data_IF_406783669045
#
_entry.id   IF_406783669045
#
_cell.length_a   1.000
_cell.length_b   1.000
_cell.length_c   1.000
_cell.angle_alpha   90.00
_cell.angle_beta   90.00
_cell.angle_gamma   90.00
#
_symmetry.space_group_name_H-M   'P 1'
#
loop_
_entity.id
_entity.type
_entity.pdbx_description
1 polymer ?
#
# COMPACT_ATOMS: atom_id res chain seq x y z
N UNK A 1 5.44 -10.62 15.05
CA UNK A 1 5.28 -8.93 15.34
C UNK A 1 4.54 -8.70 13.95
N UNK A 2 3.77 -8.12 14.63
CA UNK A 2 2.53 -7.25 13.67
C UNK A 2 2.93 -6.78 12.40
N UNK A 3 2.11 -6.27 11.57
CA UNK A 3 2.09 -5.00 10.72
C UNK A 3 2.45 -3.97 11.53
N UNK A 4 3.65 -3.07 11.47
CA UNK A 4 3.55 -1.40 11.73
C UNK A 4 3.08 -0.32 10.51
N UNK A 5 1.84 0.46 11.67
CA UNK A 5 1.57 1.15 10.50
C UNK A 5 1.22 2.26 11.57
N UNK A 6 1.44 3.81 11.24
CA UNK A 6 0.57 4.74 11.57
C UNK A 6 -0.37 5.51 10.97
N UNK A 7 -1.49 5.85 10.99
CA UNK A 7 -2.67 6.85 11.02
C UNK A 7 -2.47 8.16 11.46
N UNK A 8 -2.60 9.23 10.35
CA UNK A 8 -2.80 10.63 11.00
C UNK A 8 -3.88 10.73 10.69
N UNK A 9 -4.59 11.71 11.05
CA UNK A 9 -5.66 12.59 10.27
C UNK A 9 -5.27 13.51 10.54
N UNK A 10 -5.58 14.61 8.95
CA UNK A 10 -5.09 15.89 8.55
C UNK A 10 -6.43 16.60 8.20
N UNK A 11 -6.22 17.75 8.29
CA UNK A 11 -7.32 18.52 7.99
C UNK A 11 -6.38 19.49 7.04
N UNK A 12 -7.01 19.74 5.97
CA UNK A 12 -6.35 20.36 4.99
C UNK A 12 -8.13 21.11 4.23
N UNK A 13 -7.82 22.25 3.99
CA UNK A 13 -8.74 23.30 2.99
C UNK A 13 -10.31 22.94 3.82
N UNK A 14 -10.86 22.77 5.42
CA UNK A 14 -11.61 22.31 5.64
C UNK A 14 -11.67 20.88 5.53
N UNK A 15 -11.83 20.32 4.61
CA UNK A 15 -11.05 18.63 4.37
C UNK A 15 -10.65 17.64 5.39
N UNK A 16 -11.21 17.02 5.58
CA UNK A 16 -10.63 15.95 6.77
C UNK A 16 -10.24 14.63 5.78
N UNK A 17 -8.66 14.18 6.06
CA UNK A 17 -8.20 13.19 4.95
C UNK A 17 -7.28 12.43 6.56
N UNK A 18 -7.49 10.91 5.84
CA UNK A 18 -6.54 10.21 7.05
C UNK A 18 -5.41 9.95 5.79
N UNK A 19 -4.23 9.48 6.81
CA UNK A 19 -3.08 9.24 5.70
C UNK A 19 -2.76 8.12 7.12
N UNK A 20 -2.64 6.83 5.96
CA UNK A 20 -1.70 5.60 6.81
C UNK A 20 -0.71 5.49 6.31
N UNK A 21 0.67 5.64 7.02
CA UNK A 21 2.42 5.63 6.18
C UNK A 21 2.15 3.79 6.99
N UNK A 22 2.57 2.61 6.21
CA UNK A 22 2.62 1.06 6.53
C UNK A 22 3.91 0.73 6.10
N UNK A 23 4.90 0.02 6.83
CA UNK A 23 5.69 -0.93 6.74
C UNK A 23 5.45 -2.51 6.94
N UNK A 24 5.51 -3.10 5.75
CA UNK A 24 5.10 -4.62 5.78
C UNK A 24 6.75 -5.42 6.02
N UNK A 25 7.40 -5.91 6.82
CA UNK A 25 8.49 -6.58 6.58
C UNK A 25 8.18 -8.04 5.70
N UNK A 26 9.08 -8.32 5.32
CA UNK A 26 9.52 -9.33 3.89
C UNK A 26 9.10 -10.75 4.53
N UNK A 27 9.35 -10.75 5.74
CA UNK A 27 8.97 -12.13 6.94
C UNK A 27 7.51 -12.08 7.09
N UNK A 28 6.80 -11.30 7.07
CA UNK A 28 5.80 -11.32 8.07
C UNK A 28 4.58 -11.05 7.00
N UNK A 29 3.36 -11.50 7.16
CA UNK A 29 2.26 -11.06 5.96
C UNK A 29 1.67 -9.34 6.76
N UNK A 30 0.96 -9.10 6.14
CA UNK A 30 0.94 -7.81 6.17
C UNK A 30 -0.79 -8.01 7.17
N UNK A 31 -1.51 -7.57 8.17
CA UNK A 31 -2.69 -7.63 8.46
C UNK A 31 -3.46 -6.63 8.50
N UNK A 32 -4.04 -6.51 6.84
CA UNK A 32 -4.47 -5.41 5.84
C UNK A 32 -6.14 -4.87 6.56
N UNK A 33 -6.51 -5.75 7.24
CA UNK A 33 -7.91 -5.60 7.71
C UNK A 33 -8.12 -4.77 9.16
N UNK A 34 -6.74 -4.74 9.73
CA UNK A 34 -7.01 -3.21 10.87
C UNK A 34 -6.44 -2.14 10.21
N UNK A 35 -6.41 -2.14 8.93
CA UNK A 35 -6.41 -1.02 8.23
C UNK A 35 -7.77 -0.02 7.59
N UNK A 36 -8.60 1.02 8.60
CA UNK A 36 -10.17 1.23 8.51
C UNK A 36 -10.08 2.09 7.16
N UNK A 37 -10.83 1.13 5.87
CA UNK A 37 -11.04 1.88 4.75
C UNK A 37 -12.80 2.55 5.20
N UNK A 38 -12.97 3.34 5.58
CA UNK A 38 -14.27 3.96 6.15
C UNK A 38 -15.27 5.26 5.36
N UNK A 39 -13.46 5.97 4.90
CA UNK A 39 -14.16 7.69 4.77
C UNK A 39 -13.43 7.30 3.25
N UNK A 40 -13.71 8.71 2.35
CA UNK A 40 -13.53 8.63 0.70
C UNK A 40 -12.46 9.61 0.58
N UNK A 41 -12.16 9.88 1.92
CA UNK A 41 -10.94 10.31 1.94
C UNK A 41 -9.46 10.29 2.72
N UNK A 42 -9.26 9.04 1.79
CA UNK A 42 -7.90 8.22 2.39
C UNK A 42 -6.50 8.40 1.02
N UNK A 43 -5.24 8.15 1.89
CA UNK A 43 -4.18 7.86 1.70
C UNK A 43 -3.48 6.95 2.43
N UNK A 44 -3.10 5.90 1.40
CA UNK A 44 -2.65 4.88 2.38
C UNK A 44 -1.20 4.84 1.25
N UNK A 45 0.32 5.02 2.23
CA UNK A 45 1.42 4.52 1.50
C UNK A 45 2.18 3.79 2.24
N UNK A 46 2.88 3.10 1.75
CA UNK A 46 4.02 2.30 2.45
C UNK A 46 4.90 1.33 1.51
N UNK A 47 5.53 0.69 2.20
CA UNK A 47 6.43 -0.76 1.61
C UNK A 47 5.64 -1.80 2.19
N UNK A 48 4.89 -2.89 1.62
CA UNK A 48 4.41 -3.42 1.40
C UNK A 48 5.16 -4.95 1.40
N UNK A 49 6.51 -5.44 1.07
CA UNK A 49 7.19 -5.92 0.49
C UNK A 49 6.43 -7.31 -0.54
N UNK A 50 5.90 -6.68 -1.23
CA UNK A 50 4.81 -7.94 -2.32
C UNK A 50 4.76 -7.09 -3.47
N UNK A 51 4.92 -8.45 -4.55
CA UNK A 51 5.46 -8.21 -6.01
C UNK A 51 3.93 -7.84 -7.04
N UNK A 52 3.48 -7.44 -7.74
CA UNK A 52 2.56 -7.47 -8.67
C UNK A 52 3.06 -6.48 -9.47
N UNK A 53 2.81 -6.97 -11.18
CA UNK A 53 2.43 -6.04 -12.44
C UNK A 53 1.89 -5.01 -12.14
N UNK A 54 0.73 -4.81 -11.15
CA UNK A 54 0.05 -4.17 -11.09
C UNK A 54 0.79 -2.33 -10.58
N UNK A 55 2.46 -2.56 -9.95
CA UNK A 55 3.12 -1.59 -9.45
C UNK A 55 4.44 -2.16 -9.84
N UNK A 56 4.48 -2.57 -11.17
CA UNK A 56 5.89 -2.63 -11.53
C UNK A 56 6.54 -3.64 -11.36
N UNK A 57 6.17 -5.12 -11.02
CA UNK A 57 7.18 -6.29 -10.96
C UNK A 57 6.40 -7.20 -11.90
N UNK A 58 7.94 -7.91 -12.21
CA UNK A 58 7.36 -8.72 -13.63
C UNK A 58 6.43 -10.02 -12.92
N UNK A 59 6.47 -10.32 -11.41
CA UNK A 59 5.85 -11.42 -11.18
C UNK A 59 4.76 -11.12 -10.09
N UNK A 60 3.53 -11.80 -9.65
CA UNK A 60 2.58 -11.60 -8.77
C UNK A 60 3.04 -12.66 -7.78
N UNK A 61 3.36 -12.31 -6.54
CA UNK A 61 3.61 -13.23 -5.59
C UNK A 61 2.56 -13.79 -4.54
N UNK A 62 1.89 -14.38 -3.78
CA UNK A 62 0.99 -14.59 -2.77
C UNK A 62 0.84 -13.18 -2.01
N UNK A 63 1.76 -12.48 -1.31
CA UNK A 63 1.56 -11.34 -0.90
C UNK A 63 0.84 -10.25 -1.39
N UNK A 64 1.26 -10.17 -3.01
CA UNK A 64 0.53 -9.19 -4.09
C UNK A 64 -0.53 -9.69 -4.64
N UNK A 65 -0.86 -10.65 -4.38
CA UNK A 65 -1.97 -11.19 -4.92
C UNK A 65 -3.33 -10.45 -3.42
N UNK A 66 -2.91 -10.93 -2.63
CA UNK A 66 -3.61 -10.65 -1.19
C UNK A 66 -3.72 -9.10 -0.94
N UNK A 67 -2.57 -8.23 -1.52
CA UNK A 67 -3.14 -6.88 -1.20
C UNK A 67 -3.87 -6.24 -2.51
N UNK A 68 -3.76 -6.64 -3.19
CA UNK A 68 -4.56 -6.67 -5.01
C UNK A 68 -6.56 -6.75 -4.56
N UNK A 69 -6.77 -7.90 -4.01
CA UNK A 69 -8.06 -8.98 -3.61
C UNK A 69 -8.32 -7.61 -2.57
N UNK A 70 -7.70 -7.02 -1.79
CA UNK A 70 -7.97 -6.31 -0.69
C UNK A 70 -7.59 -5.03 -1.47
N UNK A 71 -7.86 -4.46 -2.53
CA UNK A 71 -7.63 -3.19 -2.93
C UNK A 71 -9.16 -2.83 -3.50
N UNK A 72 -9.23 -4.18 -4.30
CA UNK A 72 -10.31 -4.29 -5.12
C UNK A 72 -11.41 -4.53 -3.92
N UNK A 73 -11.69 -5.29 -2.84
CA UNK A 73 -12.63 -5.24 -1.34
C UNK A 73 -12.71 -3.83 -1.53
N UNK A 74 -11.48 -3.01 -1.08
CA UNK A 74 -12.16 -1.66 -0.68
C UNK A 74 -12.01 -0.90 -1.60
N UNK A 75 -12.00 -0.70 -2.87
CA UNK A 75 -12.66 -0.39 -4.01
C UNK A 75 -11.55 1.03 -4.19
N UNK A 76 -10.48 0.34 -3.41
CA UNK A 76 -8.83 1.69 -3.46
C UNK A 76 -8.61 1.57 -4.96
N UNK A 77 -7.57 2.32 -5.33
CA UNK A 77 -7.22 2.91 -6.81
C UNK A 77 -5.55 3.13 -6.60
N UNK A 78 -4.92 2.12 -7.21
CA UNK A 78 -3.93 2.37 -7.74
C UNK A 78 -3.00 3.81 -8.19
N UNK A 79 -2.05 4.64 -7.72
CA UNK A 79 -1.36 5.69 -7.74
C UNK A 79 0.02 5.60 -8.81
N UNK A 80 0.49 4.15 -8.08
CA UNK A 80 1.61 4.33 -8.82
C UNK A 80 1.37 3.90 -10.48
N UNK A 81 2.50 4.09 -10.92
CA UNK A 81 2.64 3.66 -12.43
C UNK A 81 3.56 2.44 -12.77
N UNK A 82 3.46 1.18 -13.44
CA UNK A 82 4.20 0.20 -13.30
C UNK A 82 5.55 0.58 -13.80
N UNK A 83 5.40 1.51 -14.82
CA UNK A 83 6.95 2.25 -15.57
C UNK A 83 7.37 3.05 -14.61
N UNK A 84 7.40 3.68 -13.18
CA UNK A 84 7.94 4.41 -12.35
C UNK A 84 8.99 3.54 -12.09
N UNK A 85 10.17 4.70 -11.88
CA UNK A 85 11.67 3.91 -11.95
C UNK A 85 11.76 3.63 -10.71
N UNK A 86 11.54 2.15 -10.29
CA UNK A 86 11.91 1.78 -8.55
C UNK A 86 13.42 2.43 -8.25
N UNK A 87 14.11 3.08 -7.82
CA UNK A 87 15.41 3.67 -7.25
C UNK A 87 16.31 2.31 -6.81
N UNK A 88 16.88 1.80 -7.61
CA UNK A 88 17.85 1.22 -7.53
C UNK A 88 18.29 -0.47 -7.37
N UNK A 89 17.24 -0.99 -8.90
CA UNK A 89 17.49 -1.96 -9.12
C UNK A 89 17.14 -2.75 -8.74
N UNK A 90 15.81 -4.07 -9.47
CA UNK A 90 15.38 -5.05 -9.40
C UNK A 90 14.99 -5.71 -7.65
N UNK A 91 15.36 -4.79 -6.98
CA UNK A 91 15.61 -5.70 -5.36
C UNK A 91 15.12 -4.62 -4.18
N UNK A 92 14.43 -3.64 -4.52
CA UNK A 92 13.51 -3.06 -3.11
C UNK A 92 12.58 -2.80 -3.51
N UNK A 93 11.51 -3.29 -2.39
CA UNK A 93 10.21 -2.80 -2.59
C UNK A 93 9.72 -1.78 -2.73
N UNK A 94 8.42 -1.53 -3.73
CA UNK A 94 7.83 -0.09 -4.11
C UNK A 94 7.61 0.65 -2.91
N UNK A 95 8.03 1.71 -2.32
CA UNK A 95 6.96 2.38 -2.10
C UNK A 95 5.51 2.97 -2.90
N UNK A 96 4.42 1.93 -2.28
CA UNK A 96 3.22 1.63 -3.24
C UNK A 96 2.25 3.23 -2.15
N UNK A 97 1.44 3.83 -3.09
CA UNK A 97 0.88 4.90 -2.93
C UNK A 97 -0.23 4.35 -3.35
N UNK A 98 -1.36 4.31 -2.61
CA UNK A 98 -2.88 4.07 -2.65
C UNK A 98 -3.68 5.61 -2.58
#
# INVERSE_FOLDING_TARGET
>A
MSTEFIAVQLLINNTKMTLYNIYSPPSIQTELEAIKVQDDNLLIVGDFNSHSPSWGYDTLDPRGESLEEWLITNSLTILNHPDDPHDGGAQQAPQIWL
#
